data_IF_377580611587
#
_entry.id   IF_377580611587
#
_cell.length_a   1.000
_cell.length_b   1.000
_cell.length_c   1.000
_cell.angle_alpha   90.00
_cell.angle_beta   90.00
_cell.angle_gamma   90.00
#
_symmetry.space_group_name_H-M   'P 1'
#
loop_
_entity.id
_entity.type
_entity.pdbx_description
1 polymer ?
#
# COMPACT_ATOMS: atom_id res chain seq x y z
N UNK A 1 8.14 -0.29 -52.25
CA UNK A 1 9.42 -0.11 -51.53
C UNK A 1 8.99 1.25 -50.62
N UNK A 2 9.05 1.26 -49.22
CA UNK A 2 8.44 1.64 -48.69
C UNK A 2 10.14 1.95 -48.07
N UNK A 3 9.94 3.76 -47.82
CA UNK A 3 11.35 4.25 -46.85
C UNK A 3 10.37 5.05 -45.54
N UNK A 4 10.96 4.80 -44.23
CA UNK A 4 10.30 4.92 -42.72
C UNK A 4 11.60 6.45 -42.81
N UNK A 5 11.07 7.37 -42.43
CA UNK A 5 11.27 7.83 -41.61
C UNK A 5 10.31 9.06 -40.97
N UNK A 6 10.21 9.82 -39.95
CA UNK A 6 10.51 8.94 -38.40
C UNK A 6 9.56 10.05 -37.63
N UNK A 7 8.67 9.38 -36.49
CA UNK A 7 7.97 10.41 -35.13
C UNK A 7 8.77 10.78 -34.42
N UNK A 8 9.22 12.29 -34.64
CA UNK A 8 9.62 13.02 -33.50
C UNK A 8 9.91 14.35 -33.97
N UNK A 9 8.77 15.44 -33.91
CA UNK A 9 9.11 16.78 -33.07
C UNK A 9 7.51 17.04 -32.66
N UNK A 10 7.46 16.70 -31.39
CA UNK A 10 6.64 17.58 -31.12
C UNK A 10 7.05 19.34 -30.93
N UNK A 11 6.35 20.16 -32.04
CA UNK A 11 6.81 21.56 -32.05
C UNK A 11 6.02 21.74 -30.91
N UNK A 12 6.62 22.50 -30.04
CA UNK A 12 5.92 23.45 -28.96
C UNK A 12 5.23 24.50 -30.16
N UNK A 13 3.96 24.20 -30.11
CA UNK A 13 2.79 25.31 -30.40
C UNK A 13 3.17 26.79 -30.22
N UNK A 14 3.97 27.51 -30.64
CA UNK A 14 3.81 28.66 -30.30
C UNK A 14 2.72 29.69 -30.42
N UNK A 15 1.65 29.65 -29.50
CA UNK A 15 0.39 29.73 -29.27
C UNK A 15 0.62 31.67 -30.18
N UNK A 16 2.12 32.28 -30.11
CA UNK A 16 1.99 33.50 -30.98
C UNK A 16 1.76 33.24 -32.75
N UNK A 17 2.02 32.62 -32.66
CA UNK A 17 2.48 32.22 -34.68
C UNK A 17 1.52 31.38 -34.92
N UNK A 18 0.51 30.44 -34.29
CA UNK A 18 -0.62 30.08 -34.93
C UNK A 18 -1.92 31.09 -34.70
N UNK A 19 -1.54 31.70 -33.75
CA UNK A 19 -2.90 32.92 -33.93
C UNK A 19 -2.67 33.80 -35.05
N UNK A 20 -1.28 34.02 -35.33
CA UNK A 20 -1.11 35.11 -36.02
C UNK A 20 -1.20 34.90 -37.63
N UNK A 21 -1.24 33.30 -38.23
CA UNK A 21 -1.59 33.08 -39.51
C UNK A 21 -3.36 33.30 -39.84
N UNK A 22 -3.75 33.76 -38.45
CA UNK A 22 -5.78 33.42 -39.06
C UNK A 22 -5.56 34.78 -38.49
N UNK A 23 -4.55 35.87 -38.23
CA UNK A 23 -4.99 37.38 -37.83
C UNK A 23 -5.00 38.21 -39.46
N UNK A 24 -4.74 37.50 -40.50
CA UNK A 24 -4.52 38.27 -41.67
C UNK A 24 -5.68 38.36 -42.58
N UNK A 25 -6.79 37.75 -42.43
CA UNK A 25 -7.73 37.85 -43.15
C UNK A 25 -8.97 38.88 -42.57
N UNK A 26 -9.07 40.48 -42.79
CA UNK A 26 -9.75 41.50 -43.01
C UNK A 26 -10.76 41.27 -43.16
N UNK A 27 -11.53 40.27 -43.49
CA UNK A 27 -13.01 40.24 -43.34
C UNK A 27 -13.47 39.21 -42.17
N UNK A 28 -12.84 38.83 -41.17
CA UNK A 28 -12.95 38.44 -40.32
C UNK A 28 -12.78 38.46 -38.56
N UNK A 29 -12.31 39.94 -38.40
CA UNK A 29 -12.18 40.64 -37.07
C UNK A 29 -13.12 40.74 -36.09
N UNK A 30 -14.01 39.60 -36.04
CA UNK A 30 -14.63 39.53 -34.67
C UNK A 30 -13.99 40.25 -33.46
N UNK A 31 -14.44 41.03 -32.80
CA UNK A 31 -13.85 42.13 -31.33
C UNK A 31 -13.32 40.42 -30.58
N UNK A 32 -11.85 40.67 -30.57
CA UNK A 32 -11.97 39.82 -29.75
C UNK A 32 -11.88 39.78 -27.97
N UNK A 33 -12.64 39.12 -27.51
CA UNK A 33 -12.41 38.81 -26.41
C UNK A 33 -12.00 38.48 -26.14
N UNK A 34 -10.17 39.25 -25.12
CA UNK A 34 -9.19 38.09 -24.54
C UNK A 34 -9.79 37.04 -23.66
N UNK A 35 -10.13 36.24 -24.15
CA UNK A 35 -9.86 34.60 -23.70
C UNK A 35 -9.01 34.27 -22.71
N UNK A 36 -7.61 35.23 -22.97
CA UNK A 36 -6.31 34.95 -22.38
C UNK A 36 -6.40 35.72 -20.78
N UNK A 37 -7.56 36.42 -20.66
CA UNK A 37 -8.21 36.38 -18.98
C UNK A 37 -8.76 35.70 -18.23
N UNK A 38 -9.47 35.01 -19.29
CA UNK A 38 -10.72 33.83 -18.44
C UNK A 38 -10.35 32.40 -18.51
N UNK A 39 -9.15 32.41 -19.37
CA UNK A 39 -9.04 30.85 -19.03
C UNK A 39 -7.76 30.81 -17.58
N UNK A 40 -8.51 29.88 -17.15
CA UNK A 40 -7.14 29.29 -16.27
C UNK A 40 -5.92 29.08 -16.73
N UNK A 41 -4.39 29.60 -16.09
CA UNK A 41 -3.03 29.71 -16.46
C UNK A 41 -2.86 28.19 -17.43
N UNK A 42 -3.36 27.05 -16.69
CA UNK A 42 -3.16 25.81 -17.04
C UNK A 42 -4.06 24.95 -17.65
N UNK A 43 -3.70 24.44 -18.94
CA UNK A 43 -5.12 23.79 -19.55
C UNK A 43 -4.84 23.30 -20.80
N UNK A 44 -4.70 21.94 -21.30
CA UNK A 44 -4.31 20.80 -22.40
C UNK A 44 -4.89 20.87 -23.58
N UNK A 45 -6.13 20.37 -23.13
CA UNK A 45 -7.27 20.18 -24.41
C UNK A 45 -8.46 21.38 -23.99
N UNK A 46 -8.71 22.06 -25.73
CA UNK A 46 -9.86 22.78 -25.38
C UNK A 46 -10.59 21.92 -26.39
N UNK A 47 -12.07 21.82 -26.51
CA UNK A 47 -13.25 21.39 -27.00
C UNK A 47 -14.18 21.99 -27.46
N UNK A 48 -14.66 22.41 -28.34
CA UNK A 48 -16.06 23.31 -28.86
C UNK A 48 -17.16 22.42 -28.75
N UNK A 49 -18.11 22.66 -28.40
CA UNK A 49 -19.30 22.29 -29.03
C UNK A 49 -20.52 23.02 -29.93
N UNK A 50 -20.66 22.94 -30.56
CA UNK A 50 -21.27 23.51 -32.14
C UNK A 50 -22.69 23.26 -32.06
N UNK A 51 -23.69 24.37 -32.77
CA UNK A 51 -25.04 24.51 -32.78
C UNK A 51 -25.01 24.36 -34.36
N UNK A 52 -26.10 23.70 -34.52
CA UNK A 52 -26.66 24.02 -35.83
C UNK A 52 -27.73 24.56 -35.84
N UNK A 53 -27.26 25.63 -36.86
CA UNK A 53 -28.36 26.53 -36.95
C UNK A 53 -29.05 26.64 -38.42
N UNK A 54 -30.21 26.63 -38.88
CA UNK A 54 -31.15 26.30 -39.78
C UNK A 54 -30.99 26.51 -41.07
N UNK A 55 -30.47 27.74 -41.35
CA UNK A 55 -29.14 27.82 -42.50
C UNK A 55 -28.07 27.11 -42.54
N UNK A 56 -27.44 26.23 -42.41
CA UNK A 56 -26.52 25.57 -42.62
C UNK A 56 -25.21 26.01 -41.77
N UNK A 57 -25.40 27.23 -41.09
CA UNK A 57 -24.39 27.49 -40.45
C UNK A 57 -24.16 27.18 -39.31
N UNK A 58 -22.65 26.96 -38.39
CA UNK A 58 -22.84 26.83 -37.16
C UNK A 58 -21.99 28.29 -36.03
N UNK A 59 -22.80 27.98 -35.36
CA UNK A 59 -22.09 28.80 -33.99
C UNK A 59 -21.65 27.68 -32.67
N UNK A 60 -20.26 28.65 -31.97
CA UNK A 60 -19.75 27.55 -31.27
C UNK A 60 -20.92 27.90 -29.33
N UNK A 61 -21.63 26.63 -29.60
CA UNK A 61 -22.56 26.97 -28.12
C UNK A 61 -21.66 27.03 -26.86
N UNK A 62 -20.42 26.30 -26.61
CA UNK A 62 -19.71 25.97 -25.81
C UNK A 62 -18.15 25.92 -25.97
N UNK A 63 -17.69 26.30 -25.09
CA UNK A 63 -16.00 25.81 -25.32
C UNK A 63 -15.57 25.76 -23.74
N UNK A 64 -15.50 24.63 -23.61
CA UNK A 64 -14.71 23.44 -22.59
C UNK A 64 -13.07 23.55 -22.72
N UNK A 65 -13.19 24.36 -21.40
CA UNK A 65 -11.28 23.98 -20.69
C UNK A 65 -11.10 22.43 -20.22
N UNK A 66 -10.09 21.92 -20.72
CA UNK A 66 -9.70 20.73 -19.55
C UNK A 66 -8.58 20.90 -19.45
N UNK A 67 -8.50 20.98 -17.69
CA UNK A 67 -6.80 20.96 -17.40
C UNK A 67 -6.24 20.44 -17.60
N UNK A 68 -4.46 20.84 -17.40
CA UNK A 68 -3.43 20.33 -17.45
C UNK A 68 -3.36 18.96 -16.13
N UNK A 69 -3.95 17.71 -16.44
CA UNK A 69 -3.25 16.47 -15.93
C UNK A 69 -3.95 15.31 -15.67
N UNK A 70 -3.31 14.37 -14.96
CA UNK A 70 -3.60 12.78 -14.49
C UNK A 70 -3.42 13.28 -12.96
N UNK A 71 -5.22 13.02 -12.63
CA UNK A 71 -5.37 12.93 -10.82
C UNK A 71 -4.94 11.43 -10.35
N UNK A 72 -3.31 11.55 -10.15
CA UNK A 72 -2.73 10.21 -9.51
C UNK A 72 -3.94 10.04 -8.26
N UNK A 73 -4.60 8.79 -8.36
CA UNK A 73 -5.46 8.09 -7.36
C UNK A 73 -4.63 7.29 -6.59
N UNK A 74 -3.56 6.90 -5.66
CA UNK A 74 -2.88 6.19 -4.90
C UNK A 74 -3.90 5.31 -3.94
N UNK A 75 -4.49 4.75 -4.14
CA UNK A 75 -5.39 3.71 -2.49
C UNK A 75 -4.33 3.06 -1.74
N UNK A 76 -4.09 3.62 -1.03
CA UNK A 76 -3.50 2.62 0.15
C UNK A 76 -4.19 2.07 0.77
N UNK A 77 -3.76 0.81 1.17
CA UNK A 77 -4.46 -0.26 1.77
C UNK A 77 -3.20 -0.86 3.13
N UNK A 78 -3.71 -0.06 3.98
CA UNK A 78 -3.00 -0.86 5.47
C UNK A 78 -3.56 -2.77 5.85
N UNK A 79 -3.06 -3.29 5.12
CA UNK A 79 -3.20 -4.57 4.68
C UNK A 79 -1.83 -5.82 5.78
N UNK A 80 -1.05 -4.63 6.02
CA UNK A 80 -0.34 -5.11 7.34
C UNK A 80 -1.23 -4.80 8.22
N UNK A 81 -1.57 -5.75 9.21
CA UNK A 81 -1.74 -5.13 10.69
C UNK A 81 0.02 -4.99 11.04
N UNK A 82 -0.03 -3.47 12.21
CA UNK A 82 0.97 -3.30 12.26
C UNK A 82 2.17 -4.60 12.84
N UNK A 83 1.34 -5.45 12.91
CA UNK A 83 1.60 -7.09 14.34
C UNK A 83 2.27 -8.30 12.86
N UNK A 84 2.20 -8.11 11.61
CA UNK A 84 3.25 -8.96 11.17
C UNK A 84 3.26 -10.52 10.91
N UNK A 85 3.89 -11.26 10.84
CA UNK A 85 3.68 -13.10 11.33
C UNK A 85 3.94 -13.45 12.29
N UNK A 86 3.54 -14.65 12.44
CA UNK A 86 3.56 -14.90 13.74
C UNK A 86 4.74 -15.98 13.69
N UNK A 87 5.65 -16.57 14.59
CA UNK A 87 6.82 -17.09 15.00
C UNK A 87 6.37 -18.86 14.14
N UNK A 88 6.98 -19.73 13.29
CA UNK A 88 6.19 -20.83 13.37
C UNK A 88 7.31 -21.86 13.49
N UNK A 89 7.63 -22.94 14.46
CA UNK A 89 8.41 -23.66 14.37
C UNK A 89 7.80 -25.31 13.89
N UNK A 90 8.91 -25.80 13.34
CA UNK A 90 8.52 -27.13 12.86
C UNK A 90 8.97 -28.43 13.94
N UNK A 91 8.70 -29.48 14.10
CA UNK A 91 9.22 -30.41 14.75
C UNK A 91 9.32 -31.93 14.18
N UNK A 92 10.34 -32.42 14.39
CA UNK A 92 10.39 -33.29 13.24
C UNK A 92 10.81 -35.18 14.48
N UNK A 93 9.68 -35.83 14.12
CA UNK A 93 10.04 -36.86 15.14
C UNK A 93 10.66 -38.37 14.30
N UNK A 94 11.78 -37.95 13.25
CA UNK A 94 11.93 -39.02 12.52
C UNK A 94 13.09 -40.11 12.84
N UNK A 95 12.27 -41.28 13.28
CA UNK A 95 13.17 -41.98 13.72
C UNK A 95 13.22 -42.48 15.22
N UNK A 96 11.96 -41.49 15.65
CA UNK A 96 11.80 -41.94 17.16
C UNK A 96 11.27 -42.56 17.37
N UNK A 97 11.06 -43.15 18.57
CA UNK A 97 9.95 -43.76 19.15
C UNK A 97 9.37 -42.84 20.86
N UNK A 98 8.70 -43.50 21.40
CA UNK A 98 8.15 -43.20 22.81
C UNK A 98 9.18 -43.54 23.79
N UNK A 99 9.64 -44.64 23.76
CA UNK A 99 11.14 -44.72 24.61
C UNK A 99 12.24 -43.79 24.54
N UNK A 100 12.54 -43.54 23.26
CA UNK A 100 13.08 -42.27 22.72
C UNK A 100 13.27 -41.00 23.46
N UNK A 101 11.96 -40.61 23.60
CA UNK A 101 11.78 -39.29 24.24
C UNK A 101 11.24 -39.41 25.78
N UNK A 102 11.33 -40.28 26.63
CA UNK A 102 11.16 -40.57 27.97
C UNK A 102 11.62 -39.46 28.76
N UNK A 103 10.98 -38.49 29.58
CA UNK A 103 11.74 -37.25 30.45
C UNK A 103 12.33 -36.66 29.49
N UNK A 104 12.60 -36.51 28.36
CA UNK A 104 12.81 -35.34 27.50
C UNK A 104 11.94 -33.97 27.24
N UNK A 105 12.63 -32.87 26.64
CA UNK A 105 11.89 -32.18 26.04
C UNK A 105 12.69 -31.35 25.30
N UNK A 106 11.97 -30.46 24.95
CA UNK A 106 12.08 -29.20 24.21
C UNK A 106 11.82 -27.90 24.40
N UNK A 107 12.21 -26.74 23.68
CA UNK A 107 11.82 -25.46 24.35
C UNK A 107 10.98 -25.08 23.09
N UNK A 108 9.91 -24.06 22.92
CA UNK A 108 9.00 -23.15 21.83
C UNK A 108 8.64 -21.76 22.96
N UNK A 109 8.69 -20.89 21.86
CA UNK A 109 8.48 -19.44 22.89
C UNK A 109 6.98 -19.02 21.97
N UNK A 110 5.75 -18.20 22.95
CA UNK A 110 4.76 -17.67 22.61
C UNK A 110 5.43 -15.85 23.16
N UNK A 111 4.22 -15.11 23.30
CA UNK A 111 4.31 -14.03 23.92
C UNK A 111 4.24 -13.67 25.37
N UNK A 112 3.83 -14.69 25.69
CA UNK A 112 4.52 -14.71 27.91
C UNK A 112 6.01 -15.38 28.02
N UNK A 113 6.36 -15.85 27.12
CA UNK A 113 7.71 -16.21 27.15
C UNK A 113 8.17 -18.01 26.50
N UNK A 114 9.09 -18.40 27.01
CA UNK A 114 9.49 -19.63 26.86
C UNK A 114 8.60 -20.73 27.30
N UNK A 115 8.32 -21.91 26.67
CA UNK A 115 7.26 -23.04 26.97
C UNK A 115 8.45 -24.54 26.70
N UNK A 116 8.37 -25.31 28.13
CA UNK A 116 9.05 -26.03 27.56
C UNK A 116 7.94 -27.24 27.43
N UNK A 117 8.11 -27.84 26.44
CA UNK A 117 7.37 -29.56 25.81
C UNK A 117 7.89 -30.20 26.23
N UNK A 118 7.20 -31.40 27.07
CA UNK A 118 8.24 -32.75 27.63
C UNK A 118 6.68 -33.38 27.24
N UNK A 119 8.05 -34.80 27.60
CA UNK A 119 7.19 -36.28 26.85
C UNK A 119 7.24 -37.01 28.16
N UNK A 120 6.18 -37.26 28.45
CA UNK A 120 6.04 -38.24 29.90
C UNK A 120 5.05 -39.86 29.50
N UNK A 121 6.20 -40.86 28.98
CA UNK A 121 6.01 -41.98 29.50
C UNK A 121 4.91 -42.53 29.94
N UNK A 122 3.83 -43.43 29.42
CA UNK A 122 2.67 -43.83 29.84
C UNK A 122 2.32 -42.57 31.20
N UNK A 123 2.53 -41.10 31.51
CA UNK A 123 1.98 -40.43 32.79
C UNK A 123 3.11 -41.11 33.97
N UNK A 124 3.48 -41.82 33.78
CA UNK A 124 4.96 -41.76 34.93
C UNK A 124 6.33 -41.63 34.51
N UNK A 125 6.39 -40.80 34.23
CA UNK A 125 7.85 -40.36 33.62
C UNK A 125 8.23 -39.02 34.65
N UNK A 126 9.20 -38.63 35.53
CA UNK A 126 9.36 -37.84 36.46
C UNK A 126 9.46 -36.08 35.25
N UNK A 127 8.84 -35.30 35.57
CA UNK A 127 9.17 -33.88 35.10
C UNK A 127 10.55 -33.34 34.99
N UNK A 128 10.76 -33.10 33.81
CA UNK A 128 12.55 -32.67 33.90
C UNK A 128 12.25 -31.04 33.80
N UNK A 129 13.55 -30.39 34.70
CA UNK A 129 13.64 -29.43 34.81
C UNK A 129 14.19 -28.73 33.46
N UNK A 130 12.75 -28.25 32.88
CA UNK A 130 13.54 -27.34 31.30
C UNK A 130 13.86 -26.25 31.31
N UNK A 131 13.74 -25.24 32.73
CA UNK A 131 14.42 -24.00 32.60
C UNK A 131 13.63 -23.27 31.68
N UNK A 132 12.17 -23.53 30.86
CA UNK A 132 11.17 -22.61 30.76
C UNK A 132 10.32 -22.11 31.72
N UNK A 133 9.66 -21.03 31.15
CA UNK A 133 8.61 -20.05 32.13
C UNK A 133 7.58 -20.74 32.55
N UNK A 134 6.93 -21.95 31.52
CA UNK A 134 5.41 -22.69 31.67
C UNK A 134 5.94 -23.89 30.74
N UNK A 135 5.38 -25.06 31.46
CA UNK A 135 5.76 -26.34 30.55
C UNK A 135 4.25 -27.02 29.88
N UNK A 136 3.83 -27.47 29.22
CA UNK A 136 3.06 -28.48 28.02
C UNK A 136 4.02 -30.00 28.29
N UNK A 137 2.95 -31.05 29.05
CA UNK A 137 2.96 -31.93 28.96
C UNK A 137 2.17 -32.79 27.25
N UNK A 138 3.16 -33.78 27.11
CA UNK A 138 2.64 -34.93 26.13
C UNK A 138 2.52 -36.37 26.75
N UNK A 139 1.67 -36.52 27.24
CA UNK A 139 1.66 -37.95 27.15
C UNK A 139 2.03 -39.11 25.87
N UNK A 140 2.83 -39.75 26.06
CA UNK A 140 3.29 -40.36 25.02
C UNK A 140 3.07 -42.24 25.63
N UNK A 141 3.50 -43.47 24.81
CA UNK A 141 3.48 -44.26 25.44
C UNK A 141 4.49 -45.07 24.25
N UNK A 142 5.14 -46.44 24.84
CA UNK A 142 6.15 -47.09 24.41
C UNK A 142 5.78 -47.60 22.88
N UNK A 143 4.81 -47.87 22.12
CA UNK A 143 4.59 -48.29 21.30
C UNK A 143 4.03 -47.05 20.39
N UNK A 144 4.28 -45.76 20.58
CA UNK A 144 4.16 -44.73 19.59
C UNK A 144 5.28 -44.71 18.40
N UNK A 145 5.30 -44.43 17.07
CA UNK A 145 5.64 -44.43 15.99
C UNK A 145 6.15 -42.64 15.88
N UNK A 146 6.77 -42.39 14.94
CA UNK A 146 6.93 -41.08 14.62
C UNK A 146 5.65 -40.38 14.53
N UNK A 147 5.44 -41.27 13.63
CA UNK A 147 3.78 -40.34 13.41
C UNK A 147 2.54 -40.14 14.25
N UNK A 148 2.63 -41.03 15.08
CA UNK A 148 1.17 -41.16 16.62
C UNK A 148 2.52 -39.92 17.49
N UNK A 149 3.51 -40.19 17.62
CA UNK A 149 4.42 -39.18 18.56
C UNK A 149 4.09 -37.40 18.47
N UNK A 150 4.17 -37.11 16.75
CA UNK A 150 3.59 -35.76 15.74
C UNK A 150 2.27 -35.80 16.44
N UNK A 151 1.36 -36.63 16.42
CA UNK A 151 -0.29 -36.22 16.59
C UNK A 151 -0.45 -36.24 17.45
N UNK A 152 0.31 -36.61 19.02
CA UNK A 152 -0.02 -36.33 19.97
C UNK A 152 0.48 -35.17 20.69
N UNK A 153 2.04 -34.53 20.08
CA UNK A 153 1.86 -33.25 20.23
C UNK A 153 1.16 -32.36 19.57
N UNK A 154 0.80 -32.82 18.31
CA UNK A 154 -0.39 -31.15 17.98
C UNK A 154 -1.40 -31.05 18.75
N UNK A 155 -2.53 -32.69 19.77
CA UNK A 155 -3.30 -32.06 20.68
C UNK A 155 -2.83 -31.57 21.84
N UNK A 156 -1.52 -31.41 21.88
CA UNK A 156 -1.68 -30.71 23.34
C UNK A 156 -1.27 -29.32 22.86
N UNK A 157 -0.40 -28.93 21.44
CA UNK A 157 -0.67 -27.72 21.26
C UNK A 157 -1.81 -26.83 20.97
N UNK A 158 -2.51 -27.97 20.38
CA UNK A 158 -4.08 -27.04 20.06
C UNK A 158 -4.99 -26.94 21.48
N UNK A 159 -4.52 -27.24 22.77
CA UNK A 159 -5.22 -27.47 23.98
C UNK A 159 -4.48 -25.71 24.49
N UNK A 160 -3.64 -25.69 23.87
CA UNK A 160 -3.02 -23.96 24.43
C UNK A 160 -3.48 -23.00 24.08
N UNK A 161 -3.99 -21.98 24.29
CA UNK A 161 -4.63 -20.78 23.37
C UNK A 161 -3.36 -19.79 22.63
N UNK A 162 -2.62 -20.30 23.52
CA UNK A 162 -0.57 -19.67 22.76
C UNK A 162 -0.53 -20.40 21.70
N UNK A 163 -0.63 -20.83 20.85
CA UNK A 163 -0.40 -22.29 19.87
C UNK A 163 -1.65 -22.54 19.00
N UNK A 164 -1.36 -22.57 17.47
CA UNK A 164 -1.71 -23.76 16.63
C UNK A 164 -1.06 -24.35 16.15
N UNK A 165 -1.44 -25.86 16.01
CA UNK A 165 -0.51 -26.66 15.15
C UNK A 165 -0.87 -27.71 14.71
N UNK A 166 -0.36 -27.81 13.33
CA UNK A 166 -1.09 -29.39 12.07
C UNK A 166 0.32 -30.08 12.05
N UNK A 167 -0.22 -31.29 11.86
CA UNK A 167 1.02 -32.60 11.24
C UNK A 167 0.54 -33.20 10.09
N UNK A 168 1.85 -33.57 9.89
CA UNK A 168 1.75 -34.22 8.45
C UNK A 168 3.35 -35.10 8.36
N UNK A 169 2.43 -36.64 8.58
CA UNK A 169 3.21 -37.52 8.91
C UNK A 169 3.93 -37.58 9.84
N UNK A 170 5.35 -37.31 10.01
CA UNK A 170 6.05 -36.87 11.39
C UNK A 170 6.67 -36.18 12.12
N UNK A 171 5.61 -35.12 11.51
CA UNK A 171 6.78 -33.62 11.62
C UNK A 171 5.27 -32.95 12.24
N UNK A 172 5.80 -32.10 12.91
CA UNK A 172 4.21 -30.68 13.36
C UNK A 172 4.78 -29.80 13.41
N UNK A 173 4.20 -29.08 12.55
CA UNK A 173 4.35 -27.38 12.47
C UNK A 173 3.32 -26.88 13.07
N UNK A 174 3.84 -26.40 14.13
CA UNK A 174 3.34 -25.28 15.53
C UNK A 174 3.74 -23.48 14.96
N UNK A 175 2.53 -23.29 15.15
CA UNK A 175 2.07 -21.28 14.98
C UNK A 175 1.75 -20.99 16.50
N UNK A 176 3.04 -20.30 16.61
CA UNK A 176 2.25 -18.96 18.13
C UNK A 176 1.01 -18.21 17.07
N UNK A 177 -0.23 -18.16 18.15
CA UNK A 177 -0.90 -17.57 17.84
C UNK A 177 -0.93 -16.18 17.69
N UNK A 178 0.07 -15.69 18.33
CA UNK A 178 0.49 -14.21 18.78
C UNK A 178 1.52 -13.71 16.85
N UNK A 179 1.80 -12.41 16.66
CA UNK A 179 2.21 -12.39 15.97
C UNK A 179 3.88 -11.87 16.30
N UNK A 180 4.75 -11.83 15.78
CA UNK A 180 6.44 -11.02 16.04
C UNK A 180 7.54 -12.25 16.15
N UNK A 181 8.95 -11.58 16.10
CA UNK A 181 9.53 -12.55 16.82
C UNK A 181 10.15 -12.77 17.60
N UNK A 182 10.17 -14.18 17.54
CA UNK A 182 10.43 -15.07 19.08
C UNK A 182 11.93 -15.68 18.79
N UNK A 183 12.06 -16.05 20.16
CA UNK A 183 13.52 -16.47 20.00
C UNK A 183 13.06 -17.95 19.60
N UNK A 184 14.61 -19.18 18.79
CA UNK A 184 14.45 -19.77 18.28
C UNK A 184 14.02 -20.94 18.93
N UNK A 185 13.25 -21.99 18.32
CA UNK A 185 13.02 -22.58 19.08
C UNK A 185 14.07 -23.60 19.50
N UNK A 186 14.22 -24.31 21.07
CA UNK A 186 15.71 -25.40 20.97
C UNK A 186 15.39 -26.58 20.80
N UNK A 187 15.95 -27.41 20.51
CA UNK A 187 15.83 -29.02 21.32
C UNK A 187 15.50 -29.88 22.27
N UNK A 188 16.07 -28.62 23.26
CA UNK A 188 16.55 -29.39 25.10
C UNK A 188 17.23 -30.37 24.79
N UNK A 189 16.94 -31.57 25.76
CA UNK A 189 17.19 -32.71 25.61
C UNK A 189 16.55 -33.74 24.99
N UNK A 190 15.83 -33.59 23.72
CA UNK A 190 14.69 -34.30 23.30
C UNK A 190 15.87 -35.13 22.31
N UNK A 191 16.88 -34.36 21.47
CA UNK A 191 17.03 -34.55 20.25
C UNK A 191 16.37 -34.75 19.18
N UNK A 192 15.39 -33.89 18.86
CA UNK A 192 14.68 -33.87 17.84
C UNK A 192 15.26 -33.13 16.53
N UNK A 193 14.72 -32.67 15.03
CA UNK A 193 14.54 -32.18 14.56
C UNK A 193 13.80 -31.13 14.36
N UNK A 194 14.38 -29.81 14.96
CA UNK A 194 13.55 -28.31 15.50
C UNK A 194 13.94 -27.48 14.36
N UNK A 195 13.62 -27.04 14.01
CA UNK A 195 13.26 -25.95 12.88
C UNK A 195 12.72 -24.50 13.19
N UNK A 196 13.03 -23.22 13.25
CA UNK A 196 12.24 -22.40 13.03
C UNK A 196 12.30 -21.65 12.22
N UNK A 197 11.31 -20.75 11.94
CA UNK A 197 10.57 -19.68 10.82
C UNK A 197 10.31 -18.61 11.86
N UNK A 198 11.22 -17.27 11.74
CA UNK A 198 11.29 -15.91 12.41
C UNK A 198 9.87 -15.32 12.22
N UNK A 199 8.59 -15.20 13.42
CA UNK A 199 7.96 -14.17 13.11
C UNK A 199 8.51 -12.58 12.61
N UNK A 200 7.79 -12.32 12.27
CA UNK A 200 8.27 -11.02 11.53
C UNK A 200 7.37 -10.06 12.15
N UNK A 201 7.49 -8.28 12.63
CA UNK A 201 6.56 -8.03 13.34
C UNK A 201 6.69 -6.71 13.23
N UNK A 202 7.14 -5.17 12.97
CA UNK A 202 6.98 -4.06 12.77
C UNK A 202 6.95 -3.46 11.24
N UNK A 203 5.92 -2.12 11.18
CA UNK A 203 6.25 -1.45 10.16
C UNK A 203 7.19 -0.46 10.27
N UNK A 204 8.18 -0.83 11.15
CA UNK A 204 9.19 0.17 11.50
C UNK A 204 10.39 0.62 10.64
N UNK A 205 10.95 1.90 10.03
CA UNK A 205 11.43 1.65 9.03
C UNK A 205 11.29 0.94 7.83
N UNK A 206 9.59 0.72 7.97
CA UNK A 206 9.23 0.57 6.37
C UNK A 206 8.84 1.81 5.82
N UNK A 207 8.96 1.87 4.28
CA UNK A 207 8.41 3.19 3.94
C UNK A 207 7.77 2.99 2.39
N UNK A 208 7.26 3.48 2.25
CA UNK A 208 6.96 3.78 0.13
C UNK A 208 7.14 5.55 -0.44
N UNK A 209 7.01 5.35 -1.46
CA UNK A 209 7.49 6.82 -2.17
C UNK A 209 5.97 7.32 -2.67
N UNK A 210 5.70 8.67 -2.39
CA UNK A 210 4.93 9.52 -3.01
C UNK A 210 5.93 10.16 -4.54
N UNK A 211 5.36 10.31 -5.25
CA UNK A 211 5.47 11.95 -6.26
C UNK A 211 4.40 12.98 -6.18
N UNK A 212 5.44 14.01 -6.64
CA UNK A 212 4.09 14.97 -6.59
C UNK A 212 4.30 15.11 -7.86
N UNK A 213 3.01 16.25 -8.40
CA UNK A 213 2.91 16.43 -9.72
C UNK A 213 3.95 16.95 -10.53
N UNK A 214 4.53 16.33 -12.20
CA UNK A 214 5.82 16.09 -12.91
C UNK A 214 6.91 15.86 -12.51
N UNK A 215 6.78 15.36 -10.95
CA UNK A 215 8.05 14.67 -10.38
C UNK A 215 8.69 15.22 -9.64
N UNK A 216 8.08 16.90 -9.37
CA UNK A 216 9.18 18.17 -8.64
C UNK A 216 9.75 17.48 -7.37
N UNK A 217 8.87 17.00 -6.71
CA UNK A 217 9.37 16.58 -5.25
C UNK A 217 9.26 14.72 -4.55
N UNK A 218 10.14 14.40 -4.88
CA UNK A 218 9.52 12.62 -4.35
C UNK A 218 9.86 12.96 -2.56
N UNK A 219 8.63 11.92 -1.87
CA UNK A 219 8.76 11.74 -0.64
C UNK A 219 9.03 10.43 -0.75
N UNK A 220 9.53 9.96 0.77
CA UNK A 220 9.30 8.72 1.35
C UNK A 220 8.22 8.63 2.85
N UNK A 221 7.45 8.09 2.81
CA UNK A 221 6.38 7.85 3.77
C UNK A 221 7.01 6.57 4.72
N UNK A 222 7.24 7.08 5.65
CA UNK A 222 7.91 5.81 6.82
C UNK A 222 7.31 6.30 7.91
N UNK A 223 7.49 4.95 8.65
CA UNK A 223 6.70 4.28 10.13
C UNK A 223 7.34 4.46 10.87
N UNK A 224 8.05 5.00 11.97
CA UNK A 224 8.14 5.29 13.29
C UNK A 224 7.30 5.01 14.41
N UNK A 225 7.65 3.37 14.61
CA UNK A 225 6.98 2.58 15.92
C UNK A 225 7.47 3.15 17.10
N UNK A 226 6.63 3.54 18.12
CA UNK A 226 7.27 3.72 19.46
C UNK A 226 7.88 5.03 19.45
N UNK A 227 8.23 5.98 18.53
CA UNK A 227 9.61 6.82 18.28
C UNK A 227 10.91 5.91 18.61
N UNK A 228 10.99 4.63 17.80
CA UNK A 228 12.39 3.95 18.15
C UNK A 228 12.77 3.48 16.16
N UNK A 229 11.99 3.94 15.50
CA UNK A 229 12.48 4.25 13.94
C UNK A 229 13.74 5.05 13.79
N UNK A 230 14.55 4.77 12.70
CA UNK A 230 15.61 5.66 12.21
C UNK A 230 14.71 5.65 10.50
N UNK A 231 14.92 7.19 10.33
CA UNK A 231 14.77 7.66 8.44
C UNK A 231 15.45 6.74 7.73
N UNK A 232 14.73 5.89 7.31
CA UNK A 232 15.92 5.11 5.89
C UNK A 232 16.48 5.95 5.08
N UNK A 233 16.46 6.98 4.71
CA UNK A 233 17.34 7.94 4.06
C UNK A 233 17.30 7.85 2.99
N UNK A 234 16.18 7.32 2.17
CA UNK A 234 16.81 6.99 0.29
C UNK A 234 17.07 7.92 -0.06
N UNK A 235 18.26 8.04 -1.11
CA UNK A 235 18.44 9.20 -1.68
C UNK A 235 17.49 9.70 -2.82
N UNK A 236 17.83 11.25 -2.26
CA UNK A 236 16.64 12.07 -3.12
C UNK A 236 15.31 12.47 -2.59
N UNK A 237 14.91 11.67 -1.78
CA UNK A 237 14.12 11.55 -0.78
C UNK A 237 13.75 12.85 0.31
N UNK A 238 12.41 13.36 0.06
CA UNK A 238 12.04 14.42 1.47
C UNK A 238 10.79 13.21 2.97
N UNK A 239 11.80 13.00 4.04
CA UNK A 239 10.82 12.52 5.02
C UNK A 239 9.60 12.54 5.11
N UNK A 240 8.96 11.77 4.97
CA UNK A 240 7.43 12.03 6.08
C UNK A 240 6.84 10.84 6.55
N UNK A 241 7.21 11.43 8.01
CA UNK A 241 7.40 10.62 9.16
C UNK A 241 5.60 10.21 9.79
N UNK A 242 5.62 8.92 10.02
CA UNK A 242 4.11 8.50 10.59
C UNK A 242 4.52 7.60 11.76
N UNK A 243 4.25 8.68 13.03
CA UNK A 243 4.67 8.08 14.12
C UNK A 243 3.26 7.75 14.49
N UNK A 244 3.47 5.98 14.87
CA UNK A 244 2.20 5.07 15.24
C UNK A 244 3.22 4.39 16.69
N UNK A 245 1.91 3.84 17.04
CA UNK A 245 2.20 3.39 18.57
C UNK A 245 1.99 1.58 18.40
N UNK A 246 2.64 0.55 19.52
CA UNK A 246 2.68 -0.58 19.24
C UNK A 246 0.94 -1.15 19.44
N UNK A 247 0.60 -0.59 20.22
CA UNK A 247 -1.08 -0.67 20.53
C UNK A 247 -2.14 -0.11 19.34
N UNK A 248 -1.67 0.45 18.22
CA UNK A 248 -2.73 1.23 17.44
C UNK A 248 -3.12 -0.06 16.56
N UNK A 249 -4.40 -0.12 16.40
CA UNK A 249 -4.87 -0.74 15.36
C UNK A 249 -4.87 -0.10 13.70
N UNK A 250 -4.98 -1.06 13.15
CA UNK A 250 -5.36 -0.70 11.39
C UNK A 250 -6.25 0.45 10.96
N UNK A 251 -6.63 1.00 12.19
CA UNK A 251 -7.73 2.55 11.65
C UNK A 251 -7.14 3.26 12.21
N UNK A 252 -6.57 3.36 13.12
CA UNK A 252 -5.36 4.22 13.41
C UNK A 252 -4.03 4.54 13.30
N UNK A 253 -4.03 3.63 12.72
CA UNK A 253 -2.60 4.12 11.73
C UNK A 253 -3.10 4.39 10.45
N UNK A 254 -4.24 4.15 9.72
CA UNK A 254 -4.85 4.79 8.94
C UNK A 254 -4.98 5.84 8.84
N UNK A 255 -5.51 6.53 10.04
CA UNK A 255 -5.97 7.61 10.16
C UNK A 255 -4.61 8.77 10.95
N UNK A 256 -3.33 8.20 10.88
CA UNK A 256 -2.37 8.79 11.33
C UNK A 256 -1.35 8.88 10.32
N UNK A 257 -1.41 7.75 8.98
CA UNK A 257 -0.72 8.01 8.14
C UNK A 257 -1.65 9.06 7.19
N UNK A 258 -3.01 9.20 7.33
CA UNK A 258 -3.66 10.65 6.46
C UNK A 258 -3.39 11.22 7.22
N UNK A 259 -3.34 11.86 8.59
CA UNK A 259 -2.99 13.42 9.10
C UNK A 259 -1.31 13.69 8.86
N UNK A 260 -0.34 12.65 8.47
CA UNK A 260 0.53 13.00 8.04
C UNK A 260 1.44 13.83 6.95
N UNK A 261 0.38 13.02 5.74
CA UNK A 261 0.54 13.57 4.76
C UNK A 261 -0.39 14.56 4.29
N UNK A 262 -1.87 14.91 4.81
CA UNK A 262 -2.53 15.97 4.45
C UNK A 262 -1.65 17.26 5.45
N UNK A 263 -1.16 17.41 6.21
CA UNK A 263 -0.39 18.75 6.87
C UNK A 263 0.50 19.09 5.60
N UNK A 264 0.77 18.10 4.60
CA UNK A 264 1.89 18.55 3.41
C UNK A 264 0.35 18.82 2.00
N UNK A 265 0.70 20.74 1.86
CA UNK A 265 0.12 21.27 0.87
C UNK A 265 0.33 20.28 -0.42
N UNK A 266 0.87 19.59 -0.88
CA UNK A 266 1.02 18.64 -2.05
C UNK A 266 -0.01 17.83 -2.58
N UNK A 267 -0.28 16.84 -1.36
CA UNK A 267 -1.02 15.95 -1.47
C UNK A 267 -2.75 16.26 -0.58
N UNK A 268 -3.82 15.45 -1.39
CA UNK A 268 -5.05 15.56 -0.28
C UNK A 268 -5.19 14.14 0.06
N UNK A 269 -5.19 14.01 1.38
CA UNK A 269 -5.12 12.58 1.77
C UNK A 269 -6.74 12.52 2.42
N UNK A 270 -7.34 11.42 2.20
CA UNK A 270 -8.57 10.93 3.26
C UNK A 270 -8.57 9.73 3.42
N UNK A 271 -9.02 9.39 4.77
CA UNK A 271 -8.83 7.72 5.15
C UNK A 271 -10.33 7.07 5.27
N UNK A 272 -10.82 5.80 4.94
CA UNK A 272 -12.09 5.62 5.57
C UNK A 272 -11.81 3.80 6.15
N UNK A 273 -11.97 3.51 7.84
CA UNK A 273 -11.24 2.41 7.91
C UNK A 273 -9.92 2.21 7.72
N UNK A 274 -9.53 1.41 7.49
CA UNK A 274 -7.65 1.02 7.22
C UNK A 274 -7.47 1.39 5.87
N UNK A 275 -7.61 2.24 4.99
CA UNK A 275 -7.56 2.41 3.83
C UNK A 275 -7.30 4.21 4.00
N UNK A 276 -6.52 4.47 3.15
CA UNK A 276 -6.29 6.19 2.74
C UNK A 276 -6.23 6.16 1.17
N UNK A 277 -6.54 6.96 0.72
CA UNK A 277 -6.66 7.31 -0.45
C UNK A 277 -6.09 8.86 -0.54
N UNK A 278 -4.97 8.95 -1.56
CA UNK A 278 -4.04 9.68 -1.58
C UNK A 278 -4.00 10.50 -2.62
N UNK A 279 -4.28 12.10 -3.39
CA UNK A 279 -4.72 12.48 -4.65
C UNK A 279 -3.29 13.69 -4.37
N UNK A 280 -2.67 13.92 -5.39
CA UNK A 280 -1.91 14.95 -5.83
C UNK A 280 -2.88 16.29 -5.73
N UNK A 281 -2.59 17.01 -4.87
CA UNK A 281 -3.46 18.52 -4.83
C UNK A 281 -3.47 19.33 -6.36
N UNK A 282 -2.25 18.99 -6.99
CA UNK A 282 -2.29 19.74 -8.50
C UNK A 282 -2.72 18.30 -9.47
N UNK A 283 -2.52 18.87 -10.01
CA UNK A 283 -2.91 18.14 -12.11
C UNK A 283 -0.86 18.05 -12.65
N UNK A 284 -0.79 17.20 -12.89
CA UNK A 284 0.07 16.63 -13.82
C UNK A 284 0.14 15.40 -13.75
N UNK A 285 1.53 14.74 -14.16
CA UNK A 285 2.02 13.22 -14.63
C UNK A 285 3.06 13.18 -13.46
N UNK A 286 3.00 12.20 -12.33
CA UNK A 286 3.41 11.68 -11.46
C UNK A 286 4.40 10.48 -11.65
N UNK A 287 5.40 9.97 -11.13
CA UNK A 287 5.75 8.34 -11.28
C UNK A 287 5.05 7.87 -10.67
N UNK A 288 4.44 6.57 -10.53
CA UNK A 288 3.65 5.35 -9.79
C UNK A 288 4.56 5.19 -8.57
N UNK A 289 3.37 5.17 -7.66
CA UNK A 289 4.09 5.38 -6.15
C UNK A 289 4.79 3.70 -6.43
N UNK A 290 5.36 3.55 -5.67
CA UNK A 290 6.09 2.34 -5.17
C UNK A 290 6.60 2.03 -3.79
N UNK A 291 6.00 0.74 -3.55
CA UNK A 291 6.15 0.35 -2.33
C UNK A 291 7.67 -0.48 -2.20
N UNK A 292 8.28 -0.79 -1.01
CA UNK A 292 10.16 -0.44 -1.16
C UNK A 292 10.20 -1.60 -0.32
N UNK A 293 9.99 -1.84 1.10
CA UNK A 293 10.14 -2.56 2.09
C UNK A 293 9.02 -2.99 3.05
N UNK A 294 7.99 -2.98 2.89
CA UNK A 294 6.67 -3.15 3.88
C UNK A 294 6.48 -4.79 3.48
N UNK A 295 7.13 -5.39 2.30
CA UNK A 295 7.16 -6.42 1.60
C UNK A 295 5.21 -7.27 1.42
N UNK A 296 4.42 -6.31 1.79
CA UNK A 296 3.02 -7.01 1.90
C UNK A 296 2.10 -6.01 1.46
N UNK A 297 2.26 -4.88 0.64
CA UNK A 297 1.67 -4.12 -0.27
C UNK A 297 0.61 -2.97 0.29
N UNK A 298 1.32 -2.24 1.04
CA UNK A 298 0.59 -1.15 1.39
C UNK A 298 0.04 -0.75 0.56
N UNK A 299 0.65 -0.67 -0.73
CA UNK A 299 -0.37 0.30 -1.75
C UNK A 299 -1.10 -1.19 -2.38
N UNK A 300 -2.14 -1.10 -2.46
CA UNK A 300 -3.73 -1.74 -2.79
C UNK A 300 -3.37 -1.92 -4.38
N UNK A 301 -3.66 -0.23 -4.55
CA UNK A 301 -3.99 0.24 -6.43
C UNK A 301 -3.28 1.77 -6.22
N UNK A 302 -2.61 1.75 -7.34
CA UNK A 302 -2.57 3.19 -8.31
C UNK A 302 -3.43 3.58 -9.31
N UNK A 303 -3.86 4.05 -9.05
CA UNK A 303 -4.83 4.40 -10.54
C UNK A 303 -4.18 5.96 -10.78
N UNK A 304 -4.13 5.84 -12.48
CA UNK A 304 -3.06 6.43 -13.43
C UNK A 304 -4.51 7.57 -13.80
N UNK A 305 -5.08 8.73 -12.86
CA UNK A 305 -5.75 9.55 -12.90
C UNK A 305 -6.09 9.65 -14.40
N UNK A 306 -7.69 10.33 -14.61
CA UNK A 306 -8.18 10.40 -15.78
C UNK A 306 -7.79 11.93 -16.38
N UNK A 307 -7.60 11.70 -17.46
CA UNK A 307 -7.54 13.13 -18.59
C UNK A 307 -8.01 14.09 -17.73
N UNK A 308 -7.68 15.25 -17.18
CA UNK A 308 -8.55 16.29 -16.30
C UNK A 308 -10.30 16.33 -16.71
N UNK A 309 -10.42 16.54 -15.86
CA UNK A 309 -12.06 17.06 -15.74
C UNK A 309 -12.05 18.13 -16.34
N UNK A 310 -13.61 18.57 -16.99
CA UNK A 310 -14.13 20.13 -17.23
C UNK A 310 -13.71 21.13 -16.36
N UNK A 311 -12.71 22.16 -16.19
CA UNK A 311 -12.48 23.17 -15.38
C UNK A 311 -13.35 24.77 -15.71
N UNK A 312 -13.91 24.79 -16.81
CA UNK A 312 -14.74 26.10 -16.98
C UNK A 312 -15.49 25.20 -18.43
N UNK A 313 -16.80 25.94 -18.40
CA UNK A 313 -17.75 25.87 -19.59
C UNK A 313 -18.23 27.16 -19.80
N UNK A 314 -17.62 27.59 -21.06
CA UNK A 314 -17.87 29.17 -21.19
C UNK A 314 -18.91 29.23 -22.31
N UNK A 315 -19.92 29.52 -22.39
CA UNK A 315 -21.24 30.01 -23.25
C UNK A 315 -21.13 31.28 -23.69
N UNK A 316 -20.81 30.84 -24.85
CA UNK A 316 -20.92 32.57 -25.43
C UNK A 316 -22.47 32.81 -26.54
N UNK A 317 -23.39 33.28 -26.12
CA UNK A 317 -24.19 33.90 -27.37
C UNK A 317 -23.90 35.06 -28.29
N UNK A 318 -23.95 34.56 -29.79
CA UNK A 318 -23.86 35.54 -30.39
C UNK A 318 -24.92 35.86 -31.49
N UNK A 319 -25.83 36.93 -31.31
CA UNK A 319 -26.91 38.28 -31.53
C UNK A 319 -26.37 38.47 -33.01
N UNK A 320 -26.59 37.78 -34.07
CA UNK A 320 -26.30 38.13 -36.12
C UNK A 320 -27.28 39.56 -35.69
N UNK A 321 -27.60 39.47 -35.54
CA UNK A 321 -28.81 41.27 -35.59
C UNK A 321 -27.60 42.46 -34.66
N UNK A 322 -27.68 42.19 -33.39
CA UNK A 322 -27.04 43.36 -32.44
C UNK A 322 -25.55 43.32 -32.45
N UNK A 323 -24.89 42.65 -33.30
CA UNK A 323 -23.57 42.34 -32.56
C UNK A 323 -22.58 42.36 -31.08
N UNK A 324 -24.12 41.75 -30.30
CA UNK A 324 -23.59 41.92 -28.66
C UNK A 324 -23.20 40.35 -28.43
N UNK A 325 -21.76 40.14 -27.58
CA UNK A 325 -21.85 38.95 -27.05
C UNK A 325 -22.57 39.22 -25.86
N UNK A 326 -22.16 38.30 -25.22
CA UNK A 326 -23.37 37.97 -24.13
C UNK A 326 -22.67 37.51 -22.37
N UNK A 327 -23.40 37.36 -21.48
CA UNK A 327 -23.26 37.34 -20.50
C UNK A 327 -22.32 35.76 -19.91
N UNK A 328 -22.01 36.28 -19.07
CA UNK A 328 -20.38 34.79 -18.31
C UNK A 328 -21.14 34.03 -17.24
N UNK A 329 -21.54 32.59 -17.28
CA UNK A 329 -22.14 32.08 -16.67
C UNK A 329 -20.97 30.95 -16.19
N UNK A 330 -20.67 31.44 -14.71
CA UNK A 330 -19.40 30.64 -13.98
C UNK A 330 -20.45 29.86 -13.50
N UNK A 331 -20.06 28.12 -13.69
CA UNK A 331 -20.39 27.26 -12.87
C UNK A 331 -18.91 26.39 -12.27
N UNK A 332 -18.90 26.73 -11.16
CA UNK A 332 -17.71 25.98 -10.24
C UNK A 332 -17.67 24.83 -10.00
#
# INVERSE_FOLDING_TARGET
MFSKNSPNSLSVLDPGQTLQTAFNDTQRAFDVILANDFVPKRYVKVSYEYKDMSDGTFEVEYINFYGEGIAHETLISCRGTPDGRSEITTVTFNGKTGINLDGKYFIIYDDVGSVGVWFNLNGTSIHPVTGALRDLEVVIYSSDNSNLLASRLKEVMNLDSEFTSLNIGCMTTIASNSVGDKPDATNGTSGLGISSQKGLNTLNNKYFFLYTTNDEFKFHVWYNLDGLGVDPSPLGSIPIIVNILSSDNENTIAEKTNNAIDILDYFIATYRTNEVTIKNNTYGVATITTDVNTEHGMIKSVQIGEIGGLVAKVRIHYDVVTKLISSIEKII
#
